data_IF_719185476924
#
_entry.id   IF_719185476924
#
_cell.length_a   1.000
_cell.length_b   1.000
_cell.length_c   1.000
_cell.angle_alpha   90.00
_cell.angle_beta   90.00
_cell.angle_gamma   90.00
#
_symmetry.space_group_name_H-M   'P 1'
#
loop_
_entity.id
_entity.type
_entity.pdbx_description
1 polymer ?
#
# COMPACT_ATOMS: atom_id res chain seq x y z
N UNK A 1 2.25 -1.70 -8.57
CA UNK A 1 1.94 -3.31 -9.30
C UNK A 1 2.64 -3.80 -9.29
N UNK A 2 3.92 -3.79 -10.26
CA UNK A 2 4.95 -4.92 -10.40
C UNK A 2 5.90 -5.43 -9.53
N UNK A 3 5.68 -4.76 -8.41
CA UNK A 3 6.88 -5.62 -7.38
C UNK A 3 5.65 -6.72 -6.70
N UNK A 4 3.93 -6.50 -6.34
CA UNK A 4 3.28 -7.54 -6.03
C UNK A 4 2.95 -8.56 -6.91
N UNK A 5 3.77 -8.67 -8.43
CA UNK A 5 3.27 -9.49 -9.14
C UNK A 5 4.31 -10.28 -9.35
N UNK A 6 5.79 -9.58 -8.59
CA UNK A 6 6.76 -10.57 -8.70
C UNK A 6 7.66 -10.08 -9.94
N UNK A 7 7.66 -8.38 -11.17
CA UNK A 7 8.20 -8.63 -12.10
C UNK A 7 9.22 -7.97 -11.93
N UNK A 8 10.21 -8.16 -13.14
CA UNK A 8 11.45 -7.70 -13.11
C UNK A 8 11.29 -6.02 -12.89
N UNK A 9 11.63 -5.24 -12.19
CA UNK A 9 12.57 -3.87 -11.95
C UNK A 9 13.85 -3.68 -11.78
N UNK A 10 13.84 -3.05 -13.02
CA UNK A 10 15.43 -3.42 -13.54
C UNK A 10 16.05 -1.77 -14.20
N UNK A 11 16.68 -2.02 -14.04
CA UNK A 11 17.80 -0.62 -14.22
C UNK A 11 17.97 0.15 -15.94
N UNK A 12 18.08 0.69 -16.16
CA UNK A 12 18.49 1.35 -17.41
C UNK A 12 19.77 0.76 -18.34
N UNK A 13 20.57 0.33 -17.52
CA UNK A 13 21.99 -0.44 -17.52
C UNK A 13 21.55 -1.51 -18.38
N UNK A 14 20.41 -2.33 -18.04
CA UNK A 14 20.13 -3.78 -18.54
C UNK A 14 20.28 -3.10 -19.88
N UNK A 15 19.52 -2.42 -20.43
CA UNK A 15 18.94 -2.29 -22.26
C UNK A 15 20.56 -1.76 -23.00
N UNK A 16 21.32 -1.08 -22.18
CA UNK A 16 22.53 -0.87 -22.91
C UNK A 16 23.30 -2.23 -22.69
N UNK A 17 23.54 -2.91 -21.54
CA UNK A 17 24.34 -3.94 -21.60
C UNK A 17 23.44 -5.12 -22.83
N UNK A 18 22.57 -4.95 -22.55
CA UNK A 18 21.88 -6.34 -24.18
C UNK A 18 21.65 -5.38 -25.31
N UNK A 19 22.24 -4.22 -25.75
CA UNK A 19 22.50 -3.25 -26.79
C UNK A 19 23.87 -3.90 -27.45
N UNK A 20 24.85 -3.78 -26.43
CA UNK A 20 26.32 -3.91 -26.62
C UNK A 20 26.52 -5.97 -26.80
N UNK A 21 25.54 -6.75 -26.25
CA UNK A 21 25.53 -8.17 -26.20
C UNK A 21 24.98 -8.68 -27.38
N UNK A 22 23.94 -7.37 -27.90
CA UNK A 22 23.17 -7.72 -29.25
C UNK A 22 21.95 -9.20 -28.60
N UNK A 23 22.13 -9.22 -27.30
CA UNK A 23 21.11 -9.97 -26.75
C UNK A 23 20.52 -10.08 -25.57
N UNK A 24 19.42 -10.42 -24.76
CA UNK A 24 19.04 -10.12 -23.82
C UNK A 24 20.32 -11.04 -22.59
N UNK A 25 20.28 -10.10 -21.92
CA UNK A 25 21.32 -10.69 -20.79
C UNK A 25 20.41 -10.33 -19.54
N UNK A 26 21.00 -11.41 -18.66
CA UNK A 26 20.52 -11.94 -16.95
C UNK A 26 20.07 -10.62 -16.90
N UNK A 27 18.85 -10.63 -16.58
CA UNK A 27 18.11 -9.19 -15.63
C UNK A 27 18.71 -9.39 -13.56
N UNK A 28 19.14 -10.18 -13.71
CA UNK A 28 19.66 -10.35 -11.98
C UNK A 28 20.59 -8.87 -11.90
N UNK A 29 21.22 -8.96 -12.03
CA UNK A 29 22.50 -8.09 -11.88
C UNK A 29 22.34 -6.46 -11.93
N UNK A 30 20.93 -5.97 -12.41
CA UNK A 30 20.29 -5.11 -12.92
C UNK A 30 18.98 -4.65 -12.12
N UNK A 31 18.76 -5.86 -11.44
CA UNK A 31 17.79 -5.21 -10.49
C UNK A 31 17.63 -4.27 -9.49
N UNK A 32 16.54 -3.62 -9.63
CA UNK A 32 16.62 -2.44 -8.56
C UNK A 32 16.65 -2.81 -7.18
N UNK A 33 17.41 -2.19 -6.27
CA UNK A 33 17.82 -2.83 -5.05
C UNK A 33 17.56 -1.62 -4.11
N UNK A 34 17.38 -0.67 -4.15
CA UNK A 34 16.98 0.66 -3.52
C UNK A 34 16.10 1.77 -4.00
N UNK A 35 14.86 2.20 -3.50
CA UNK A 35 14.24 3.37 -3.94
C UNK A 35 14.72 4.88 -2.84
N UNK A 36 14.25 5.72 -3.71
CA UNK A 36 14.28 7.27 -3.32
C UNK A 36 13.63 7.40 -1.88
N UNK A 37 13.13 6.08 -1.40
CA UNK A 37 12.62 6.36 0.69
C UNK A 37 12.67 5.59 1.07
N UNK A 38 14.31 4.53 0.12
CA UNK A 38 14.51 4.27 1.48
C UNK A 38 14.68 2.83 1.60
N UNK A 39 13.57 2.26 0.78
CA UNK A 39 13.34 0.71 0.76
C UNK A 39 13.99 -0.13 -0.24
N UNK A 40 14.65 -1.72 1.16
CA UNK A 40 15.42 -2.10 0.32
C UNK A 40 14.76 -3.55 -0.31
N UNK A 41 15.47 -3.86 -1.40
CA UNK A 41 15.02 -5.16 -1.92
C UNK A 41 13.74 -5.67 -2.49
N UNK A 42 12.91 -4.40 -2.22
CA UNK A 42 11.59 -4.47 -3.03
C UNK A 42 11.16 -5.19 -3.92
N UNK A 43 11.18 -4.91 -4.94
CA UNK A 43 11.40 -6.27 -6.18
C UNK A 43 12.16 -7.55 -6.14
N UNK A 44 12.71 -7.46 -5.35
CA UNK A 44 13.90 -8.78 -5.43
C UNK A 44 12.84 -9.73 -4.74
N UNK A 45 12.51 -9.20 -3.28
CA UNK A 45 11.86 -9.78 -1.99
C UNK A 45 10.17 -10.06 -3.02
N UNK A 46 9.56 -9.30 -4.18
CA UNK A 46 8.01 -9.24 -4.76
C UNK A 46 8.02 -10.50 -5.70
N UNK A 47 9.43 -10.87 -6.63
CA UNK A 47 9.22 -11.79 -7.12
C UNK A 47 9.75 -13.19 -6.40
N UNK A 48 10.88 -13.05 -5.46
CA UNK A 48 10.86 -14.16 -4.78
C UNK A 48 9.81 -14.96 -3.96
N UNK A 49 8.74 -13.18 -3.48
CA UNK A 49 7.90 -13.85 -3.18
C UNK A 49 6.84 -14.58 -4.28
N UNK A 50 6.43 -14.24 -5.16
CA UNK A 50 5.94 -14.84 -6.42
C UNK A 50 6.23 -16.29 -6.67
N UNK A 51 7.63 -16.31 -7.16
CA UNK A 51 7.88 -17.23 -7.21
C UNK A 51 7.27 -18.61 -6.32
N UNK A 52 7.75 -18.50 -5.15
CA UNK A 52 7.25 -19.59 -4.26
C UNK A 52 5.52 -19.50 -3.79
N UNK A 53 5.00 -18.74 -4.89
CA UNK A 53 3.10 -18.55 -4.48
C UNK A 53 3.67 -18.26 -2.90
N UNK A 54 3.96 -17.32 -2.55
CA UNK A 54 3.15 -17.16 -0.79
C UNK A 54 2.22 -15.94 -0.61
N UNK A 55 1.63 -16.02 0.23
CA UNK A 55 -0.07 -15.43 0.40
C UNK A 55 0.44 -13.81 -0.34
N UNK A 56 -0.68 -13.48 -0.57
CA UNK A 56 -0.30 -11.75 -1.10
C UNK A 56 -0.20 -10.75 0.07
N UNK A 57 0.42 -9.54 0.17
CA UNK A 57 0.51 -9.05 1.17
C UNK A 57 0.06 -8.59 2.10
N UNK A 58 -1.19 -8.07 1.54
CA UNK A 58 -2.46 -7.66 2.78
C UNK A 58 -3.59 -8.95 2.43
N UNK A 59 -3.45 -10.12 2.63
CA UNK A 59 -4.24 -11.46 2.65
C UNK A 59 -4.85 -11.24 4.14
N UNK A 60 -6.10 -10.83 4.01
CA UNK A 60 -6.84 -11.38 5.81
C UNK A 60 -6.93 -9.93 6.10
N UNK A 61 -6.18 -8.74 5.07
CA UNK A 61 -6.51 -7.42 5.76
C UNK A 61 -7.80 -6.61 4.92
N UNK A 62 -8.29 -5.70 5.83
CA UNK A 62 -9.56 -4.80 5.59
C UNK A 62 -9.57 -3.39 5.64
N UNK A 63 -9.18 -2.33 4.30
CA UNK A 63 -9.22 -1.19 4.26
C UNK A 63 -10.44 -0.58 4.35
N UNK A 64 -10.56 0.40 5.22
CA UNK A 64 -11.58 1.46 5.07
C UNK A 64 -10.90 2.80 4.75
N UNK A 65 -11.07 3.29 3.54
CA UNK A 65 -10.43 4.96 3.39
C UNK A 65 -11.25 5.96 3.74
N UNK A 66 -11.01 6.76 4.82
CA UNK A 66 -11.51 8.45 5.24
C UNK A 66 -11.26 8.60 4.08
N UNK A 67 -12.52 9.75 3.73
CA UNK A 67 -12.47 10.76 2.94
C UNK A 67 -11.56 11.75 2.30
N UNK A 68 -11.68 12.52 1.54
CA UNK A 68 -10.24 13.61 1.67
C UNK A 68 -8.89 13.06 0.73
N UNK A 69 -9.41 12.42 -0.55
CA UNK A 69 -8.24 12.11 -1.15
C UNK A 69 -8.61 12.51 -2.55
N UNK A 70 -7.83 13.05 -3.42
CA UNK A 70 -7.75 12.93 -4.76
C UNK A 70 -8.33 11.98 -5.54
N UNK A 71 -9.30 11.76 -6.44
CA UNK A 71 -10.05 10.98 -6.85
C UNK A 71 -9.39 9.46 -7.57
N UNK A 72 -8.87 10.01 -8.65
CA UNK A 72 -7.82 9.19 -9.30
C UNK A 72 -6.71 8.86 -8.54
N UNK A 73 -6.11 9.44 -7.56
CA UNK A 73 -4.94 9.03 -7.00
C UNK A 73 -5.95 8.11 -5.61
N UNK A 74 -6.98 8.36 -5.26
CA UNK A 74 -7.98 7.22 -4.54
C UNK A 74 -7.80 6.12 -5.21
N UNK A 75 -8.24 5.72 -6.65
CA UNK A 75 -8.62 4.54 -7.41
C UNK A 75 -7.03 3.70 -7.72
N UNK A 76 -5.76 4.42 -7.44
CA UNK A 76 -4.18 3.69 -7.51
C UNK A 76 -4.10 3.02 -6.30
N UNK A 77 -5.13 3.71 -5.05
CA UNK A 77 -4.41 3.42 -3.54
C UNK A 77 -5.69 2.01 -3.64
N UNK A 78 -7.02 2.26 -3.80
CA UNK A 78 -7.69 1.06 -3.36
C UNK A 78 -7.09 -0.60 -4.82
N UNK A 79 -6.84 0.12 -5.87
CA UNK A 79 -6.20 -1.02 -6.79
C UNK A 79 -4.63 -1.65 -6.64
N UNK A 80 -3.75 -1.08 -5.27
CA UNK A 80 -2.77 -1.50 -5.12
C UNK A 80 -3.47 -2.30 -3.99
N UNK A 81 -4.24 -2.08 -3.36
CA UNK A 81 -5.04 -2.80 -1.84
C UNK A 81 -5.48 -4.17 -2.66
N UNK A 82 -6.00 -3.93 -3.69
CA UNK A 82 -6.82 -5.05 -3.87
C UNK A 82 -5.68 -6.41 -4.54
N UNK A 83 -5.20 -5.85 -5.67
CA UNK A 83 -3.67 -6.42 -6.11
C UNK A 83 -3.34 -7.34 -5.30
N UNK A 84 -2.58 -6.51 -3.69
CA UNK A 84 -2.21 -6.89 -2.70
C UNK A 84 -3.03 -8.15 -1.84
N UNK A 85 -4.19 -7.82 -2.76
CA UNK A 85 -5.33 -9.29 -1.69
C UNK A 85 -5.52 -8.69 -0.81
N UNK A 86 -5.92 -7.34 -0.44
CA UNK A 86 -6.72 -6.42 0.60
C UNK A 86 -7.87 -6.38 0.37
N UNK A 87 -8.86 -6.51 1.04
CA UNK A 87 -10.69 -6.01 0.92
C UNK A 87 -10.67 -4.68 0.72
N UNK A 88 -11.50 -4.04 0.21
CA UNK A 88 -11.55 -2.61 0.91
C UNK A 88 -13.25 -2.59 0.95
N UNK A 89 -13.31 -1.60 1.97
CA UNK A 89 -14.66 -1.69 2.75
C UNK A 89 -15.01 -0.48 1.81
N UNK A 90 -16.62 -0.08 1.54
CA UNK A 90 -16.88 1.34 0.36
C UNK A 90 -17.43 2.19 1.82
N UNK A 91 -18.80 1.44 2.14
CA UNK A 91 -19.12 2.18 3.10
C UNK A 91 -19.12 1.96 4.83
N UNK A 92 -19.39 2.85 5.69
CA UNK A 92 -19.46 2.82 6.84
C UNK A 92 -20.48 2.05 7.98
N UNK A 93 -21.11 1.35 7.08
CA UNK A 93 -22.60 0.32 7.38
C UNK A 93 -21.19 -1.08 7.60
N UNK A 94 -20.86 -1.37 6.09
CA UNK A 94 -20.37 -2.44 6.34
C UNK A 94 -18.95 -2.70 7.49
N UNK A 95 -18.69 -1.82 8.14
CA UNK A 95 -17.44 -1.77 9.36
C UNK A 95 -18.73 -2.57 10.86
N UNK A 96 -19.67 -2.20 10.73
CA UNK A 96 -20.39 -2.66 12.28
C UNK A 96 -21.06 -3.45 11.75
N UNK A 97 -21.29 -4.18 11.00
CA UNK A 97 -21.89 -5.62 10.52
C UNK A 97 -21.08 -6.67 10.27
N UNK A 98 -19.88 -6.29 10.75
CA UNK A 98 -18.90 -7.96 10.26
C UNK A 98 -18.92 -8.43 12.00
N UNK A 99 -19.48 -8.18 13.04
CA UNK A 99 -19.60 -9.04 14.19
C UNK A 99 -20.98 -10.49 13.78
N UNK A 100 -21.42 -10.41 13.08
CA UNK A 100 -22.66 -11.56 12.98
C UNK A 100 -22.32 -12.83 12.01
N UNK A 101 -21.17 -13.04 10.99
CA UNK A 101 -21.02 -13.67 10.50
C UNK A 101 -19.75 -14.98 10.99
N UNK A 102 -20.21 -16.17 11.40
CA UNK A 102 -19.99 -16.98 12.59
C UNK A 102 -19.05 -17.98 11.49
N UNK A 103 -18.65 -17.76 10.21
CA UNK A 103 -17.80 -17.93 9.39
C UNK A 103 -16.67 -17.15 8.64
N UNK A 104 -16.75 -16.14 8.73
CA UNK A 104 -15.68 -15.45 8.95
C UNK A 104 -14.52 -15.47 9.64
N UNK A 105 -13.26 -15.81 9.20
CA UNK A 105 -11.99 -15.19 9.98
C UNK A 105 -11.51 -14.16 10.22
N UNK A 106 -11.37 -14.08 11.52
CA UNK A 106 -11.05 -12.39 11.75
C UNK A 106 -10.44 -11.64 10.87
N UNK A 107 -10.17 -10.35 10.52
CA UNK A 107 -9.43 -10.35 9.14
C UNK A 107 -9.54 -8.66 9.92
N UNK A 108 -8.35 -8.57 10.02
CA UNK A 108 -7.72 -6.90 11.19
C UNK A 108 -8.48 -5.87 9.76
N UNK A 109 -9.27 -4.90 10.28
CA UNK A 109 -9.60 -3.88 9.41
C UNK A 109 -8.67 -2.61 9.83
N UNK A 110 -8.30 -1.74 8.96
CA UNK A 110 -7.21 -1.03 8.84
C UNK A 110 -8.02 0.67 8.31
N UNK A 111 -8.12 1.52 9.12
CA UNK A 111 -8.71 2.95 8.68
C UNK A 111 -7.39 3.84 8.11
N UNK A 112 -7.84 4.19 6.78
CA UNK A 112 -6.47 4.74 6.06
C UNK A 112 -7.11 5.83 5.94
N UNK A 113 -6.00 7.09 6.09
CA UNK A 113 -6.37 8.55 5.76
C UNK A 113 -5.55 8.99 4.77
N UNK A 114 -5.52 9.89 4.67
CA UNK A 114 -4.69 10.86 3.67
C UNK A 114 -4.00 11.79 4.66
N UNK A 115 -2.42 11.60 4.05
CA UNK A 115 -1.21 12.54 4.84
C UNK A 115 -0.62 13.59 3.94
N UNK A 116 -1.01 13.65 2.96
CA UNK A 116 -1.26 14.87 2.07
C UNK A 116 -1.51 16.23 2.06
N UNK A 117 -1.31 16.98 1.88
CA UNK A 117 -2.22 18.50 1.88
C UNK A 117 -2.77 18.12 0.74
N UNK A 118 -4.17 19.18 0.99
CA UNK A 118 -5.07 19.14 -0.31
C UNK A 118 -4.07 19.82 -1.66
N UNK A 119 -4.71 19.61 -2.57
CA UNK A 119 -4.22 20.69 -3.74
C UNK A 119 -4.75 21.87 -3.72
N UNK A 120 -3.06 22.72 -4.19
CA UNK A 120 -3.63 24.45 -3.56
C UNK A 120 -3.89 25.23 -2.31
N UNK A 121 -3.89 23.58 -0.86
CA UNK A 121 -3.56 24.48 0.11
C UNK A 121 -3.01 25.77 0.31
N UNK A 122 -3.27 26.53 1.14
CA UNK A 122 -2.16 27.87 1.19
C UNK A 122 -1.25 27.40 2.83
N UNK A 123 -0.11 27.95 2.69
CA UNK A 123 1.14 27.44 3.93
C UNK A 123 -0.11 27.89 5.17
N UNK A 124 -0.03 27.18 6.21
CA UNK A 124 -0.67 27.29 7.15
C UNK A 124 -1.94 26.76 7.40
N UNK A 125 -2.51 26.42 6.37
CA UNK A 125 -3.81 25.62 6.51
C UNK A 125 -3.70 24.13 7.15
N UNK A 126 -2.59 23.75 6.07
CA UNK A 126 -2.65 21.92 5.67
C UNK A 126 -2.78 21.54 7.10
N UNK A 127 -1.61 22.18 8.21
CA UNK A 127 -1.61 21.52 9.70
C UNK A 127 -3.11 21.02 10.14
N UNK A 128 -4.29 22.10 10.50
CA UNK A 128 -5.25 21.91 10.33
C UNK A 128 -5.99 20.89 10.15
N UNK A 129 -5.96 20.66 8.42
CA UNK A 129 -6.61 20.01 8.15
C UNK A 129 -6.10 18.34 7.94
N UNK A 130 -4.55 18.29 8.42
CA UNK A 130 -4.30 16.84 8.43
C UNK A 130 -4.24 16.22 10.08
N UNK A 131 -4.46 17.83 10.95
CA UNK A 131 -5.01 17.35 12.29
C UNK A 131 -6.68 16.37 12.03
N UNK A 132 -7.41 16.88 12.14
CA UNK A 132 -8.82 16.88 11.43
C UNK A 132 -8.87 15.64 10.82
N UNK A 133 -8.23 15.41 9.85
CA UNK A 133 -8.37 13.86 9.25
C UNK A 133 -7.87 12.75 10.22
N UNK A 134 -6.65 13.02 10.52
CA UNK A 134 -5.97 11.77 11.63
C UNK A 134 -7.38 11.80 12.93
N UNK A 135 -7.71 12.83 13.43
CA UNK A 135 -8.51 12.80 14.85
C UNK A 135 -9.98 12.00 14.11
N UNK A 136 -10.22 12.33 12.84
CA UNK A 136 -11.78 11.64 12.44
C UNK A 136 -11.44 10.42 12.02
N UNK A 137 -10.20 10.10 11.69
CA UNK A 137 -9.94 8.35 11.39
C UNK A 137 -9.55 7.65 12.93
N UNK A 138 -9.10 8.29 14.02
CA UNK A 138 -9.06 8.22 15.00
C UNK A 138 -10.23 7.36 15.91
N UNK A 139 -11.15 8.74 15.69
CA UNK A 139 -12.62 8.27 16.21
C UNK A 139 -13.09 7.23 15.73
N UNK A 140 -13.08 6.80 13.93
CA UNK A 140 -13.67 6.21 13.60
C UNK A 140 -13.11 4.52 13.99
N UNK A 141 -11.90 4.66 14.04
CA UNK A 141 -11.09 3.26 14.29
C UNK A 141 -11.32 3.03 15.65
N UNK A 142 -11.30 3.57 16.95
CA UNK A 142 -11.55 3.77 18.51
C UNK A 142 -13.13 3.37 18.01
N UNK A 143 -14.36 3.73 17.51
CA UNK A 143 -15.28 2.85 17.43
C UNK A 143 -15.67 2.09 17.03
N UNK A 144 -14.93 0.87 15.52
CA UNK A 144 -14.98 -0.18 15.67
C UNK A 144 -13.84 -0.89 16.07
N UNK A 145 -12.83 -0.50 17.14
CA UNK A 145 -11.86 -1.32 17.83
C UNK A 145 -10.61 -1.91 16.07
N UNK A 146 -10.47 -0.61 15.47
CA UNK A 146 -9.47 -1.20 14.55
C UNK A 146 -8.29 0.02 14.85
N UNK A 147 -7.60 -0.33 13.87
CA UNK A 147 -5.94 0.84 14.09
C UNK A 147 -5.92 1.95 12.51
N UNK A 148 -5.72 2.96 13.00
CA UNK A 148 -5.23 3.45 11.69
C UNK A 148 -3.73 3.53 10.86
N UNK A 149 -4.04 3.69 10.56
CA UNK A 149 -2.43 4.18 9.16
C UNK A 149 -2.80 5.50 8.13
N UNK A 150 -1.68 5.31 7.77
CA UNK A 150 -1.62 6.64 6.65
C UNK A 150 -1.93 5.85 5.42
N UNK A 151 -1.50 6.43 4.15
CA UNK A 151 -1.87 5.74 2.59
C UNK A 151 -0.48 5.39 2.61
N UNK A 152 0.56 6.17 3.07
CA UNK A 152 1.90 6.24 3.03
C UNK A 152 2.32 4.50 3.37
N UNK A 153 1.83 4.37 4.45
CA UNK A 153 2.15 2.80 5.20
C UNK A 153 1.59 1.61 3.75
N UNK A 154 0.60 1.52 2.79
CA UNK A 154 0.10 0.85 1.86
C UNK A 154 1.37 0.86 1.08
N UNK A 155 2.00 2.51 0.53
CA UNK A 155 2.98 2.07 -0.39
C UNK A 155 4.46 1.86 0.23
N UNK A 156 4.88 1.96 0.99
CA UNK A 156 5.77 1.48 1.93
C UNK A 156 5.79 0.35 2.34
N UNK A 157 4.86 -0.46 2.46
CA UNK A 157 4.51 -1.88 3.02
C UNK A 157 4.63 -2.40 1.37
N UNK A 158 4.21 -2.37 0.08
CA UNK A 158 4.09 -2.49 -1.55
C UNK A 158 5.66 -2.55 -1.44
N UNK A 159 6.18 -1.63 -1.85
CA UNK A 159 7.64 -0.91 -1.81
C UNK A 159 9.03 -1.87 -1.16
N UNK A 160 8.50 -1.88 -0.11
CA UNK A 160 9.50 -3.49 0.53
C UNK A 160 8.82 -4.87 0.25
N UNK A 161 7.63 -4.89 -0.33
CA UNK A 161 7.07 -5.92 -0.16
C UNK A 161 7.03 -6.87 1.26
N UNK A 162 6.72 -5.91 2.47
CA UNK A 162 6.46 -6.57 3.65
C UNK A 162 5.77 -5.21 4.12
N UNK A 163 4.99 -5.91 5.15
CA UNK A 163 4.27 -5.19 6.23
C UNK A 163 5.12 -4.21 7.26
N UNK A 164 4.82 -3.08 6.54
CA UNK A 164 5.31 -2.11 7.77
C UNK A 164 4.69 -2.37 9.16
N UNK A 165 5.44 -1.99 9.91
CA UNK A 165 4.98 -1.83 11.84
C UNK A 165 3.60 -1.00 11.63
N UNK A 166 2.63 -1.42 12.57
CA UNK A 166 1.46 -0.73 12.70
C UNK A 166 2.06 0.63 13.44
N UNK A 167 1.43 1.61 13.38
CA UNK A 167 1.78 2.22 14.57
C UNK A 167 1.05 2.24 15.61
N UNK A 168 1.99 2.54 17.19
CA UNK A 168 1.58 2.41 18.48
C UNK A 168 0.64 3.48 18.75
#
# INVERSE_FOLDING_TARGET
>A
MAILNGRWIITMDWIKACMEAKHPVDEELYEVSLDNHGCWDGPKTGRLRALINKPKLFGGLNFYFVADFVPAYKHDLLNLVLTAGGTVIERKDQLMGQSHDAHRTPSATLVVYNQDPPPGCKLGEEGSILLQRSAAAQDLANEIGSKVITHTWILESIAACKLQPLPC
#
